data_IF_404488187422
#
_entry.id   IF_404488187422
#
_cell.length_a   1.000
_cell.length_b   1.000
_cell.length_c   1.000
_cell.angle_alpha   90.00
_cell.angle_beta   90.00
_cell.angle_gamma   90.00
#
_symmetry.space_group_name_H-M   'P 1'
#
loop_
_entity.id
_entity.type
_entity.pdbx_description
1 polymer ?
#
# COMPACT_ATOMS: atom_id res chain seq x y z
N UNK A 1 -12.45 3.22 -13.37
CA UNK A 1 -12.22 4.21 -14.99
C UNK A 1 -11.73 3.47 -15.87
N UNK A 2 -12.99 2.73 -16.81
CA UNK A 2 -12.31 2.40 -17.71
C UNK A 2 -11.31 3.04 -18.67
N UNK A 3 -11.50 4.50 -18.72
CA UNK A 3 -10.66 5.15 -19.13
C UNK A 3 -9.04 5.11 -18.75
N UNK A 4 -9.19 5.55 -17.59
CA UNK A 4 -7.94 5.17 -17.22
C UNK A 4 -7.12 3.90 -17.01
N UNK A 5 -8.10 2.86 -17.34
CA UNK A 5 -7.23 1.62 -17.47
C UNK A 5 -6.79 1.34 -18.70
N UNK A 6 -7.38 2.17 -19.95
CA UNK A 6 -6.59 2.00 -21.41
C UNK A 6 -5.71 3.14 -21.09
N UNK A 7 -5.82 3.86 -20.52
CA UNK A 7 -4.06 5.16 -20.38
C UNK A 7 -3.19 3.81 -19.83
N UNK A 8 -3.54 3.22 -18.69
CA UNK A 8 -2.74 2.27 -17.97
C UNK A 8 -2.08 1.07 -18.91
N UNK A 9 -2.85 0.09 -19.68
CA UNK A 9 -2.73 -0.47 -20.82
C UNK A 9 -1.57 -0.08 -21.91
N UNK A 10 -2.06 1.14 -22.45
CA UNK A 10 -1.21 1.90 -23.70
C UNK A 10 0.03 2.00 -23.39
N UNK A 11 0.12 2.93 -21.73
CA UNK A 11 1.93 3.11 -21.49
C UNK A 11 2.61 1.41 -21.31
N UNK A 12 1.99 0.93 -20.34
CA UNK A 12 2.81 -0.25 -20.11
C UNK A 12 2.89 -1.63 -21.77
N UNK A 13 2.00 -1.09 -23.04
CA UNK A 13 2.52 -1.80 -24.30
C UNK A 13 3.44 -0.76 -24.76
N UNK A 14 3.35 0.54 -24.14
CA UNK A 14 4.63 1.11 -25.01
C UNK A 14 5.89 0.85 -24.20
N UNK A 15 5.90 0.89 -22.83
CA UNK A 15 7.15 0.57 -22.21
C UNK A 15 7.81 -0.99 -22.97
N UNK A 16 6.84 -1.77 -22.89
CA UNK A 16 6.87 -2.90 -23.84
C UNK A 16 7.57 -2.86 -24.74
N UNK A 17 7.48 -1.80 -25.90
CA UNK A 17 7.98 -1.71 -27.17
C UNK A 17 9.01 -1.11 -27.12
N UNK A 18 9.48 -0.59 -26.09
CA UNK A 18 10.93 0.37 -25.96
C UNK A 18 11.93 -0.41 -24.96
N UNK A 19 11.66 -1.98 -24.49
CA UNK A 19 12.96 -2.32 -23.73
C UNK A 19 12.61 -2.06 -22.93
N UNK A 20 11.75 -1.60 -21.91
CA UNK A 20 11.30 -0.37 -20.91
C UNK A 20 11.05 -1.50 -19.56
N UNK A 21 10.45 -0.47 -18.63
CA UNK A 21 10.25 -0.67 -17.23
C UNK A 21 9.03 1.02 -16.89
N UNK A 22 8.07 0.42 -16.30
CA UNK A 22 7.45 1.53 -15.20
C UNK A 22 6.68 0.69 -14.04
N UNK A 23 6.96 1.79 -12.94
CA UNK A 23 6.37 1.34 -11.96
C UNK A 23 5.35 1.60 -11.53
N UNK A 24 4.54 1.94 -10.51
CA UNK A 24 3.30 2.75 -10.36
C UNK A 24 2.90 2.31 -8.64
N UNK A 25 1.71 3.16 -8.67
CA UNK A 25 1.56 2.82 -7.11
C UNK A 25 -0.32 1.72 -7.05
N UNK A 26 -0.43 1.31 -5.98
CA UNK A 26 -1.43 0.14 -5.68
C UNK A 26 -1.96 0.56 -4.49
N UNK A 27 -3.35 1.20 -4.65
CA UNK A 27 -3.84 1.39 -3.72
C UNK A 27 -4.70 0.38 -2.69
N UNK A 28 -4.58 0.22 -1.44
CA UNK A 28 -5.49 -1.04 -0.70
C UNK A 28 -6.38 -0.39 0.13
N UNK A 29 -8.02 -0.99 0.10
CA UNK A 29 -8.85 -0.58 0.96
C UNK A 29 -9.32 -1.63 1.83
N UNK A 30 -9.27 -2.13 2.91
CA UNK A 30 -9.52 -2.89 3.82
C UNK A 30 -11.36 -2.53 4.64
N UNK A 31 -12.06 -3.05 4.09
CA UNK A 31 -13.73 -2.75 4.32
C UNK A 31 -13.78 -3.82 6.08
N UNK A 32 -14.71 -3.16 6.59
CA UNK A 32 -15.37 -4.39 8.20
C UNK A 32 -13.87 -4.55 8.70
N UNK A 33 -13.25 -3.45 9.16
CA UNK A 33 -12.30 -3.84 10.17
C UNK A 33 -12.86 -4.04 11.33
N UNK A 34 -12.48 -4.53 12.57
CA UNK A 34 -13.35 -4.08 13.66
C UNK A 34 -12.57 -2.82 14.32
N UNK A 35 -13.21 -2.01 15.27
CA UNK A 35 -12.48 -1.22 16.38
C UNK A 35 -11.70 -1.99 17.30
N UNK A 36 -9.98 -1.23 17.49
CA UNK A 36 -9.64 -1.79 18.89
C UNK A 36 -8.20 -2.59 18.22
N UNK A 37 -8.22 -3.24 16.60
CA UNK A 37 -7.08 -3.66 16.02
C UNK A 37 -5.42 -2.94 16.22
N UNK A 38 -4.58 -3.07 16.44
CA UNK A 38 -3.15 -2.71 17.11
C UNK A 38 -3.10 -1.96 18.23
N UNK A 39 -1.98 -1.58 18.55
CA UNK A 39 -1.44 -1.45 19.82
C UNK A 39 -1.31 0.15 19.96
N UNK A 40 -1.41 0.77 21.19
CA UNK A 40 -0.77 2.01 20.94
C UNK A 40 0.59 2.83 20.99
N UNK A 41 1.11 1.52 21.18
CA UNK A 41 2.69 2.24 21.66
C UNK A 41 3.86 1.33 20.13
N UNK A 42 4.18 0.26 20.63
CA UNK A 42 4.56 -0.82 19.51
C UNK A 42 3.90 -1.40 19.09
N UNK A 43 3.68 -1.83 17.56
CA UNK A 43 2.92 -3.05 16.76
C UNK A 43 1.82 -2.15 16.48
N UNK A 44 1.95 -0.61 16.22
CA UNK A 44 0.62 -0.05 16.03
C UNK A 44 0.28 -0.84 14.61
N UNK A 45 -1.08 -0.66 14.27
CA UNK A 45 -1.69 -1.15 13.00
C UNK A 45 -1.19 -0.74 12.15
N UNK A 46 -0.76 0.32 11.78
CA UNK A 46 0.03 0.67 10.49
C UNK A 46 1.12 0.89 10.51
N UNK A 47 1.96 0.74 11.74
CA UNK A 47 3.09 0.56 11.59
C UNK A 47 3.83 -1.32 10.78
N UNK A 48 2.60 -2.53 11.35
CA UNK A 48 2.49 -3.59 11.22
C UNK A 48 1.81 -3.93 9.42
N UNK A 49 1.26 -2.83 9.23
CA UNK A 49 0.55 -2.95 7.64
C UNK A 49 1.95 -1.97 6.65
N UNK A 50 2.77 -1.25 7.06
CA UNK A 50 3.42 -0.72 6.69
C UNK A 50 5.08 -1.76 6.41
N UNK A 51 5.26 -2.17 7.70
CA UNK A 51 6.57 -3.58 7.45
C UNK A 51 6.07 -4.81 6.51
N UNK A 52 4.76 -5.25 6.32
CA UNK A 52 4.50 -6.32 5.71
C UNK A 52 4.55 -5.60 4.05
N UNK A 53 3.73 -4.40 3.82
CA UNK A 53 4.20 -3.71 2.58
C UNK A 53 5.56 -3.83 2.05
N UNK A 54 6.60 -3.21 2.94
CA UNK A 54 7.82 -3.05 2.75
C UNK A 54 8.93 -4.28 2.77
N UNK A 55 8.37 -5.35 3.02
CA UNK A 55 8.88 -6.52 2.84
C UNK A 55 8.38 -7.05 1.56
N UNK A 56 7.68 -6.39 0.57
CA UNK A 56 6.88 -7.28 -0.52
C UNK A 56 8.17 -6.47 -1.72
N UNK A 57 9.08 -7.28 -2.47
CA UNK A 57 10.07 -7.15 -3.64
C UNK A 57 9.51 -6.12 -4.24
N UNK A 58 10.42 -4.91 -4.79
CA UNK A 58 9.84 -3.15 -5.62
C UNK A 58 9.27 -2.56 -5.01
N UNK A 59 8.96 -2.76 -3.40
CA UNK A 59 8.29 -1.73 -2.82
C UNK A 59 9.50 -0.62 -2.09
N UNK A 60 8.78 0.44 -2.45
CA UNK A 60 9.63 1.74 -2.27
C UNK A 60 8.90 2.61 -1.28
N UNK A 61 7.64 2.62 -0.96
CA UNK A 61 7.14 3.91 0.06
C UNK A 61 5.39 2.86 0.05
N UNK A 62 4.98 3.45 1.47
CA UNK A 62 3.84 2.90 2.34
C UNK A 62 3.67 4.63 2.63
N UNK A 63 2.07 4.88 2.14
CA UNK A 63 1.73 5.94 3.09
C UNK A 63 -0.20 5.14 3.18
N UNK A 64 -0.78 5.96 4.64
CA UNK A 64 -1.77 5.66 5.05
C UNK A 64 -2.83 6.66 5.43
N UNK A 65 -4.20 6.74 4.68
CA UNK A 65 -4.67 8.12 5.20
C UNK A 65 -4.06 9.03 4.43
N UNK A 66 -4.44 10.32 4.35
CA UNK A 66 -4.16 10.97 3.18
C UNK A 66 -2.28 11.00 3.24
N UNK A 67 -1.79 10.30 4.20
CA UNK A 67 -0.48 10.17 3.84
C UNK A 67 0.28 11.95 4.16
N UNK A 68 1.45 11.87 3.11
CA UNK A 68 2.18 12.89 2.96
C UNK A 68 1.37 14.16 2.42
N UNK A 69 0.15 14.22 1.70
CA UNK A 69 -0.52 15.01 1.90
C UNK A 69 -1.45 15.62 2.64
N UNK A 70 -1.74 15.07 3.71
CA UNK A 70 -2.01 15.36 4.84
C UNK A 70 -1.04 16.27 5.70
N UNK A 71 0.52 16.12 5.30
CA UNK A 71 1.15 16.74 6.39
C UNK A 71 1.41 18.10 5.95
N UNK A 72 0.46 18.84 4.64
CA UNK A 72 0.76 20.18 4.66
C UNK A 72 -0.47 20.94 4.76
N UNK A 73 -1.32 19.90 5.55
CA UNK A 73 -2.91 20.92 5.95
C UNK A 73 -3.16 21.06 7.39
N UNK A 74 -3.66 21.91 7.58
CA UNK A 74 -4.26 22.88 8.98
C UNK A 74 -4.28 21.23 9.93
N UNK A 75 -4.12 21.07 11.47
CA UNK A 75 -4.85 20.35 11.79
C UNK A 75 -6.33 20.07 12.54
N UNK A 76 -7.16 21.59 12.11
CA UNK A 76 -8.92 21.34 12.17
C UNK A 76 -8.97 20.79 10.42
N UNK A 77 -8.34 20.31 9.34
CA UNK A 77 -8.68 20.12 8.16
C UNK A 77 -8.25 18.83 8.50
N UNK A 78 -7.45 18.57 8.97
CA UNK A 78 -7.18 16.97 9.34
C UNK A 78 -7.82 15.89 9.89
N UNK A 79 -8.23 16.33 11.15
CA UNK A 79 -8.78 16.01 12.16
C UNK A 79 -10.40 15.33 11.88
N UNK A 80 -10.10 14.43 11.84
CA UNK A 80 -11.49 13.70 11.88
C UNK A 80 -12.45 13.19 13.20
N UNK A 81 -13.32 14.47 13.01
CA UNK A 81 -14.80 14.32 14.18
C UNK A 81 -14.97 13.01 14.25
N UNK A 82 -15.84 12.79 15.66
CA UNK A 82 -16.29 11.82 15.60
C UNK A 82 -17.76 12.40 15.53
N UNK A 83 -18.72 11.67 14.85
CA UNK A 83 -20.45 11.68 15.11
C UNK A 83 -21.30 10.63 15.40
N UNK A 84 -22.70 10.86 15.98
CA UNK A 84 -23.37 9.67 16.00
C UNK A 84 -23.65 8.50 13.96
N UNK A 85 -23.58 7.66 14.47
CA UNK A 85 -24.39 6.91 13.28
C UNK A 85 -25.37 5.62 13.94
N UNK A 86 -26.38 6.16 12.73
CA UNK A 86 -26.94 5.02 12.76
C UNK A 86 -26.91 3.16 12.36
N UNK A 87 -25.86 3.48 11.67
CA UNK A 87 -25.03 2.03 11.07
C UNK A 87 -24.80 1.21 11.98
N UNK A 88 -25.66 -0.03 11.71
CA UNK A 88 -25.30 -1.40 12.45
C UNK A 88 -24.33 -2.06 12.77
N UNK A 89 -23.42 -1.25 11.49
CA UNK A 89 -21.95 -2.24 11.27
C UNK A 89 -20.82 -1.39 12.16
N UNK A 90 -20.90 -0.19 12.66
CA UNK A 90 -20.27 0.56 13.68
C UNK A 90 -20.74 0.55 15.04
N UNK A 91 -19.56 -0.37 15.21
CA UNK A 91 -19.41 -0.09 17.02
C UNK A 91 -20.10 1.14 17.70
N UNK A 92 -20.97 0.78 18.78
CA UNK A 92 -20.80 2.20 19.33
C UNK A 92 -22.22 2.88 19.03
N UNK A 93 -22.25 2.80 17.95
CA UNK A 93 -23.37 3.92 17.21
C UNK A 93 -21.78 4.95 17.06
N UNK A 94 -21.08 4.77 16.52
CA UNK A 94 -19.81 5.97 16.46
C UNK A 94 -19.12 6.12 15.50
N UNK A 95 -19.00 6.93 14.13
CA UNK A 95 -18.48 6.88 13.37
C UNK A 95 -17.51 8.25 12.87
N UNK A 96 -16.52 8.67 12.10
CA UNK A 96 -15.90 10.33 11.65
C UNK A 96 -16.70 10.39 10.81
N UNK A 97 -16.64 11.78 10.70
CA UNK A 97 -17.08 12.50 10.14
C UNK A 97 -16.35 12.51 8.42
N UNK A 98 -15.01 12.18 8.34
CA UNK A 98 -14.08 12.07 7.56
C UNK A 98 -13.34 11.08 7.72
N UNK A 99 -12.44 10.55 7.09
CA UNK A 99 -11.32 9.30 7.35
C UNK A 99 -9.91 9.38 6.83
N UNK A 100 -9.45 10.60 6.90
CA UNK A 100 -8.03 11.15 6.67
C UNK A 100 -7.36 10.51 7.20
N UNK A 101 -7.59 10.04 8.82
CA UNK A 101 -6.72 9.34 9.42
C UNK A 101 -6.58 7.84 8.83
N UNK A 102 -7.37 7.12 7.73
CA UNK A 102 -7.16 6.04 6.77
C UNK A 102 -7.35 5.16 7.48
N UNK A 103 -8.85 5.01 8.89
CA UNK A 103 -9.12 3.92 9.59
C UNK A 103 -8.21 3.87 10.38
N UNK A 104 -7.67 4.26 11.28
CA UNK A 104 -6.20 4.15 11.84
C UNK A 104 -5.85 5.42 13.29
N UNK A 105 -6.44 5.52 14.51
CA UNK A 105 -5.98 6.50 15.28
C UNK A 105 -5.13 6.16 16.00
N UNK A 106 -4.23 6.64 16.70
CA UNK A 106 -2.89 6.44 17.67
C UNK A 106 -2.50 4.89 17.37
N UNK A 107 -2.58 4.22 16.28
CA UNK A 107 -1.92 3.25 15.92
C UNK A 107 -3.18 1.81 16.17
N UNK A 108 -4.31 2.17 16.75
CA UNK A 108 -5.69 1.24 16.78
C UNK A 108 -6.36 1.74 15.72
N UNK A 109 -7.12 0.73 14.81
CA UNK A 109 -8.39 0.63 14.58
C UNK A 109 -9.57 1.10 14.63
N UNK A 110 -10.25 2.21 14.00
CA UNK A 110 -11.52 3.27 14.45
C UNK A 110 -12.73 2.65 14.19
N UNK A 111 -13.04 1.53 13.20
CA UNK A 111 -13.98 0.98 12.68
C UNK A 111 -14.59 1.25 11.22
N UNK A 112 -13.38 2.28 10.88
CA UNK A 112 -13.29 2.96 9.53
C UNK A 112 -12.69 2.47 8.06
N UNK A 113 -13.32 2.53 7.17
CA UNK A 113 -12.25 1.51 6.05
C UNK A 113 -10.91 2.24 6.22
N UNK A 114 -10.16 1.46 6.34
CA UNK A 114 -8.50 1.42 6.58
C UNK A 114 -7.75 1.60 5.03
N UNK A 115 -7.18 2.73 4.79
CA UNK A 115 -6.96 2.71 3.17
C UNK A 115 -5.22 3.26 3.57
N UNK A 116 -4.80 2.51 1.94
CA UNK A 116 -3.26 2.95 2.06
C UNK A 116 -2.77 2.39 0.71
N UNK A 117 -1.21 3.26 0.46
CA UNK A 117 -0.81 3.31 -0.91
C UNK A 117 0.60 2.50 -0.68
N UNK A 118 0.87 1.94 -1.76
CA UNK A 118 2.53 1.10 -1.90
C UNK A 118 2.78 1.56 -3.10
N UNK A 119 3.91 2.43 -3.13
CA UNK A 119 4.71 2.78 -4.24
C UNK A 119 5.77 1.37 -4.45
N UNK A 120 5.50 1.16 -5.95
CA UNK A 120 6.60 0.40 -6.75
C UNK A 120 7.52 0.45 -7.53
N UNK A 121 8.65 0.36 -7.16
CA UNK A 121 9.70 0.82 -8.26
C UNK A 121 9.69 0.22 -9.48
N UNK A 122 10.15 0.85 -10.61
CA UNK A 122 10.27 -0.15 -12.02
C UNK A 122 11.28 -1.24 -12.02
N UNK A 123 10.83 -2.42 -12.86
CA UNK A 123 11.60 -3.06 -12.89
C UNK A 123 12.90 -3.47 -13.32
N UNK A 124 13.92 -3.66 -12.45
CA UNK A 124 15.37 -3.42 -13.28
C UNK A 124 16.06 -4.00 -14.14
N UNK A 125 15.47 -5.12 -14.66
CA UNK A 125 15.97 -5.65 -15.93
C UNK A 125 15.48 -5.37 -17.02
N UNK A 126 15.70 -4.95 -17.95
CA UNK A 126 15.83 -4.15 -18.92
C UNK A 126 15.98 -5.18 -20.23
N UNK A 127 14.93 -4.48 -21.36
CA UNK A 127 15.59 -5.01 -22.59
C UNK A 127 16.35 -4.02 -23.38
N UNK A 128 17.54 -3.33 -22.73
CA UNK A 128 18.60 -2.82 -23.09
C UNK A 128 19.27 -3.39 -22.87
N UNK A 129 20.77 -2.88 -23.62
CA UNK A 129 21.91 -2.76 -23.40
C UNK A 129 21.99 -1.59 -22.16
N UNK A 130 23.01 -2.32 -21.02
CA UNK A 130 22.87 -1.72 -20.01
C UNK A 130 24.55 -1.49 -19.29
N UNK A 131 24.98 -0.40 -19.04
CA UNK A 131 26.53 -0.44 -18.29
C UNK A 131 26.14 -0.96 -17.08
N UNK A 132 27.56 -1.71 -17.16
CA UNK A 132 27.85 -2.10 -15.52
C UNK A 132 29.33 -2.86 -15.47
N UNK A 133 29.45 -3.20 -14.77
CA UNK A 133 31.08 -3.98 -13.92
C UNK A 133 31.10 -5.39 -14.32
N UNK A 134 32.29 -5.71 -14.83
CA UNK A 134 32.81 -7.13 -14.86
C UNK A 134 32.76 -7.58 -13.01
N UNK A 135 33.24 -8.33 -13.18
CA UNK A 135 33.70 -9.28 -11.64
C UNK A 135 35.37 -8.66 -10.80
N UNK A 136 36.19 -8.23 -12.34
CA UNK A 136 37.20 -7.46 -11.75
C UNK A 136 36.97 -6.24 -11.57
N UNK A 137 35.54 -5.19 -12.28
CA UNK A 137 35.66 -4.15 -11.31
C UNK A 137 35.69 -3.13 -12.68
N UNK A 138 35.82 -3.92 -13.97
CA UNK A 138 36.40 -3.03 -14.96
C UNK A 138 34.61 -2.98 -16.34
N UNK A 139 34.87 -1.92 -16.84
CA UNK A 139 33.53 -1.15 -17.52
C UNK A 139 33.06 -2.49 -18.33
N UNK A 140 31.85 -2.75 -18.31
CA UNK A 140 31.29 -3.35 -19.38
C UNK A 140 29.30 -3.27 -19.59
N UNK A 141 29.66 -3.86 -20.71
CA UNK A 141 27.96 -3.52 -21.01
C UNK A 141 26.97 -5.50 -20.86
N UNK A 142 25.69 -5.10 -20.58
CA UNK A 142 25.06 -6.14 -20.67
C UNK A 142 24.12 -5.83 -21.34
N UNK A 143 23.44 -7.07 -22.10
CA UNK A 143 22.14 -7.27 -22.67
C UNK A 143 21.49 -8.03 -22.16
N UNK A 144 20.50 -7.95 -21.52
CA UNK A 144 19.51 -9.21 -21.03
C UNK A 144 18.27 -9.73 -22.07
N UNK A 145 18.16 -10.50 -22.56
CA UNK A 145 17.72 -11.71 -23.57
C UNK A 145 16.24 -12.03 -22.31
N UNK A 146 15.61 -12.15 -22.72
CA UNK A 146 14.46 -13.29 -22.05
C UNK A 146 12.62 -12.12 -21.99
N UNK A 147 12.20 -13.07 -21.54
CA UNK A 147 10.68 -12.48 -21.18
C UNK A 147 10.89 -11.44 -19.72
N UNK A 148 10.53 -10.76 -20.02
CA UNK A 148 10.21 -9.91 -19.26
C UNK A 148 8.97 -9.01 -18.95
N UNK A 149 8.48 -8.96 -17.70
CA UNK A 149 7.07 -7.77 -17.07
C UNK A 149 7.44 -6.41 -17.24
N UNK A 150 6.98 -5.99 -18.40
CA UNK A 150 7.07 -4.07 -18.58
C UNK A 150 6.76 -2.97 -17.28
N UNK A 151 5.60 -4.19 -16.43
CA UNK A 151 5.12 -3.47 -15.53
C UNK A 151 4.80 -4.36 -14.03
N UNK A 152 5.15 -4.36 -12.89
CA UNK A 152 4.89 -5.10 -12.00
C UNK A 152 3.74 -5.34 -11.20
N UNK A 153 2.84 -4.08 -11.38
CA UNK A 153 2.17 -3.95 -10.62
C UNK A 153 0.57 -4.73 -10.94
N UNK A 154 0.19 -5.57 -11.97
CA UNK A 154 -0.56 -6.89 -12.28
C UNK A 154 -0.33 -7.57 -11.21
N UNK A 155 0.88 -8.17 -11.08
CA UNK A 155 1.49 -8.82 -10.04
C UNK A 155 1.05 -8.49 -8.39
N UNK A 156 1.81 -7.37 -8.36
CA UNK A 156 1.69 -6.77 -6.71
C UNK A 156 -0.01 -6.89 -6.40
N UNK A 157 -1.00 -6.56 -6.84
CA UNK A 157 -2.23 -6.04 -6.02
C UNK A 157 -2.39 -7.47 -5.72
N UNK A 158 -2.63 -8.80 -6.05
CA UNK A 158 -3.16 -9.73 -4.96
C UNK A 158 -1.87 -10.15 -3.98
N UNK A 159 -0.68 -9.46 -3.82
CA UNK A 159 0.12 -9.57 -3.05
C UNK A 159 0.00 -8.76 -1.90
N UNK A 160 -0.72 -7.98 -2.32
CA UNK A 160 -0.74 -6.51 -1.46
C UNK A 160 -2.25 -6.63 -0.27
N UNK A 161 -3.24 -7.20 -1.25
CA UNK A 161 -4.12 -7.77 -0.87
C UNK A 161 -4.04 -9.00 0.14
N UNK A 162 -3.39 -9.94 -0.35
CA UNK A 162 -2.93 -10.97 0.90
C UNK A 162 -1.66 -10.59 2.16
N UNK A 163 -0.97 -9.78 1.61
CA UNK A 163 -0.05 -9.33 2.83
C UNK A 163 -0.75 -8.61 3.64
N UNK A 164 -1.96 -7.48 3.19
CA UNK A 164 -2.89 -7.11 4.66
C UNK A 164 -4.31 -7.77 4.76
N UNK A 165 -4.16 -8.74 4.31
CA UNK A 165 -5.48 -9.85 4.90
C UNK A 165 -5.00 -10.49 6.01
N UNK A 166 -3.55 -11.46 6.12
CA UNK A 166 -2.84 -11.82 7.10
C UNK A 166 -2.21 -10.64 8.04
N UNK A 167 -2.29 -9.44 7.54
CA UNK A 167 -1.78 -8.80 8.89
C UNK A 167 -2.68 -8.31 9.59
N UNK A 168 -4.64 -7.87 9.52
CA UNK A 168 -4.97 -8.25 10.03
C UNK A 168 -5.52 -9.22 10.65
N UNK A 169 -5.25 -10.17 9.90
CA UNK A 169 -6.00 -11.62 10.13
C UNK A 169 -5.29 -11.53 11.99
N UNK A 170 -3.90 -11.54 11.78
CA UNK A 170 -2.58 -11.58 12.81
C UNK A 170 -3.63 -10.56 14.06
N UNK A 171 -3.43 -9.38 13.88
CA UNK A 171 -3.86 -8.26 14.88
C UNK A 171 -4.98 -8.79 15.33
N UNK A 172 -6.44 -9.48 14.30
CA UNK A 172 -7.33 -9.82 15.06
C UNK A 172 -7.26 -11.35 16.67
N UNK A 173 -6.27 -12.30 15.78
CA UNK A 173 -5.94 -13.32 16.75
C UNK A 173 -5.41 -12.67 17.83
N UNK A 174 -4.72 -11.95 18.15
CA UNK A 174 -3.72 -11.07 18.94
C UNK A 174 -5.19 -10.16 19.64
N UNK A 175 -5.60 -9.52 19.44
CA UNK A 175 -6.89 -8.51 20.34
C UNK A 175 -7.92 -9.61 20.89
N UNK A 176 -8.36 -10.88 20.15
CA UNK A 176 -8.93 -12.30 20.66
C UNK A 176 -8.14 -13.09 22.03
N UNK A 177 -7.07 -12.64 21.93
CA UNK A 177 -6.13 -13.04 23.35
C UNK A 177 -6.32 -12.14 24.42
N UNK A 178 -6.74 -10.95 24.30
CA UNK A 178 -7.11 -10.09 25.30
C UNK A 178 -8.39 -10.30 25.86
N UNK A 179 -9.56 -11.29 25.42
CA UNK A 179 -10.52 -10.89 25.83
C UNK A 179 -11.05 -12.26 26.62
N UNK A 180 -10.62 -12.50 28.11
CA UNK A 180 -10.12 -13.31 28.55
C UNK A 180 -11.05 -13.02 29.76
#
# INVERSE_FOLDING_TARGET
>A
EPEKAKEMEALIAEMKREGDTIGGVVTCVIKGCPVGLGEPEFDKLHAQLGAAMLSINAAKGFEYGEGFAGSSWRGSQQNDVFIPSSEKQQAHGIKTKTNHSGGIQGGISNGEDIYFRVAFKPVATLLKEQETVNKEGEATKIDVNGRHDPCVLPRAVPIVEAMAAMTILDALLVDNTKRI
#
